data_IF_383952920753
#
_entry.id   IF_383952920753
#
_cell.length_a   1.000
_cell.length_b   1.000
_cell.length_c   1.000
_cell.angle_alpha   90.00
_cell.angle_beta   90.00
_cell.angle_gamma   90.00
#
_symmetry.space_group_name_H-M   'P 1'
#
loop_
_entity.id
_entity.type
_entity.pdbx_description
1 polymer ?
2 non-polymer ?
3 non-polymer ?
4 water ?
#
# COMPACT_ATOMS: atom_id res chain seq x y z
N UNK A 39 7.00 -24.39 0.85
CA UNK A 39 6.05 -23.25 0.83
C UNK A 39 6.74 -21.91 0.72
N UNK A 40 5.98 -20.81 0.76
CA UNK A 40 6.57 -19.48 0.63
C UNK A 40 7.42 -19.10 1.84
N UNK A 41 8.49 -18.33 1.59
CA UNK A 41 9.34 -17.82 2.65
C UNK A 41 8.57 -16.88 3.57
N UNK A 42 7.66 -16.10 2.98
CA UNK A 42 6.89 -15.08 3.68
C UNK A 42 5.43 -15.23 3.26
N UNK A 43 4.72 -16.21 3.84
CA UNK A 43 3.33 -16.47 3.45
C UNK A 43 2.39 -15.27 3.60
N UNK A 44 2.68 -14.40 4.58
CA UNK A 44 1.87 -13.21 4.85
C UNK A 44 1.80 -12.22 3.70
N UNK A 45 2.74 -12.31 2.76
CA UNK A 45 2.72 -11.45 1.57
C UNK A 45 2.33 -12.22 0.30
N UNK A 46 1.61 -13.33 0.48
CA UNK A 46 1.13 -14.12 -0.65
C UNK A 46 0.00 -13.46 -1.43
N UNK A 47 -0.69 -12.52 -0.80
CA UNK A 47 -1.77 -11.77 -1.45
C UNK A 47 -1.22 -10.65 -2.32
N UNK A 48 -1.56 -10.66 -3.60
CA UNK A 48 -1.11 -9.60 -4.51
C UNK A 48 -1.56 -8.21 -4.05
N UNK A 49 -2.79 -8.12 -3.55
CA UNK A 49 -3.32 -6.84 -3.07
C UNK A 49 -2.49 -6.30 -1.90
N UNK A 50 -2.12 -7.17 -0.96
CA UNK A 50 -1.27 -6.75 0.16
C UNK A 50 0.09 -6.29 -0.35
N UNK A 51 0.65 -7.02 -1.31
CA UNK A 51 1.91 -6.62 -1.93
C UNK A 51 1.78 -5.24 -2.58
N UNK A 52 0.69 -5.02 -3.32
CA UNK A 52 0.48 -3.73 -3.99
C UNK A 52 0.40 -2.60 -2.97
N UNK A 53 -0.30 -2.84 -1.86
CA UNK A 53 -0.46 -1.84 -0.80
C UNK A 53 0.89 -1.41 -0.22
N UNK A 54 1.86 -2.31 -0.21
CA UNK A 54 3.19 -2.00 0.32
C UNK A 54 3.94 -0.94 -0.49
N UNK A 55 3.51 -0.69 -1.73
CA UNK A 55 4.15 0.30 -2.60
C UNK A 55 3.59 1.71 -2.46
N UNK A 56 2.88 2.00 -1.37
CA UNK A 56 2.30 3.33 -1.19
C UNK A 56 3.36 4.44 -1.21
N UNK A 57 4.58 4.09 -0.80
CA UNK A 57 5.70 5.04 -0.72
C UNK A 57 6.80 4.74 -1.76
N UNK A 58 6.44 4.01 -2.81
CA UNK A 58 7.38 3.64 -3.87
C UNK A 58 7.89 4.89 -4.59
N UNK A 59 9.22 5.06 -4.69
CA UNK A 59 9.80 6.26 -5.31
C UNK A 59 9.92 6.28 -6.84
N UNK A 60 9.53 5.19 -7.51
CA UNK A 60 9.75 5.03 -8.96
C UNK A 60 8.47 4.62 -9.70
N UNK A 61 7.34 5.24 -9.37
CA UNK A 61 6.05 4.83 -9.91
C UNK A 61 6.00 4.83 -11.45
N UNK A 62 6.46 5.91 -12.07
CA UNK A 62 6.47 5.99 -13.53
C UNK A 62 7.50 5.04 -14.16
N UNK A 63 8.62 4.83 -13.46
CA UNK A 63 9.76 4.09 -14.00
C UNK A 63 9.56 2.58 -13.92
N UNK A 64 9.02 2.10 -12.80
CA UNK A 64 8.74 0.69 -12.58
C UNK A 64 7.41 0.59 -11.83
N UNK A 65 6.30 0.29 -12.53
CA UNK A 65 4.98 0.28 -11.91
C UNK A 65 4.83 -0.69 -10.73
N UNK A 66 4.35 -0.18 -9.58
CA UNK A 66 3.97 -1.05 -8.47
C UNK A 66 3.06 -2.22 -8.87
N UNK A 67 2.13 -1.98 -9.78
CA UNK A 67 1.21 -3.02 -10.24
C UNK A 67 1.97 -4.21 -10.80
N UNK A 68 3.01 -3.93 -11.60
CA UNK A 68 3.82 -5.00 -12.19
C UNK A 68 4.71 -5.67 -11.15
N UNK A 69 5.30 -4.88 -10.25
CA UNK A 69 6.11 -5.42 -9.17
C UNK A 69 5.29 -6.39 -8.29
N UNK A 70 4.12 -5.94 -7.86
CA UNK A 70 3.23 -6.76 -7.02
C UNK A 70 2.80 -8.04 -7.74
N UNK A 71 2.43 -7.91 -9.01
CA UNK A 71 2.03 -9.07 -9.81
C UNK A 71 3.16 -10.11 -9.91
N UNK A 72 4.40 -9.63 -9.97
CA UNK A 72 5.58 -10.48 -10.07
C UNK A 72 6.06 -11.05 -8.73
N UNK A 73 5.28 -10.86 -7.66
CA UNK A 73 5.57 -11.48 -6.36
C UNK A 73 6.30 -10.59 -5.38
N UNK A 74 6.62 -9.37 -5.80
CA UNK A 74 7.46 -8.47 -5.00
C UNK A 74 6.64 -7.57 -4.09
N UNK A 75 7.17 -7.34 -2.88
CA UNK A 75 6.65 -6.29 -2.00
C UNK A 75 7.77 -5.29 -1.72
N UNK A 76 7.38 -4.08 -1.36
CA UNK A 76 8.33 -3.01 -1.06
C UNK A 76 8.80 -3.14 0.38
N UNK A 77 10.12 -3.10 0.59
CA UNK A 77 10.66 -3.15 1.96
C UNK A 77 10.42 -1.83 2.71
N UNK A 78 10.32 -0.73 1.97
CA UNK A 78 10.16 0.60 2.56
C UNK A 78 11.44 1.41 2.52
N UNK A 79 12.57 0.73 2.37
CA UNK A 79 13.86 1.41 2.24
C UNK A 79 14.20 1.55 0.76
N UNK A 80 14.36 2.79 0.31
CA UNK A 80 14.76 3.12 -1.07
C UNK A 80 13.87 2.38 -2.08
N UNK A 81 14.49 1.74 -3.09
CA UNK A 81 13.75 0.99 -4.09
C UNK A 81 13.92 -0.52 -3.92
N UNK A 82 14.19 -0.95 -2.69
CA UNK A 82 14.42 -2.37 -2.42
C UNK A 82 13.09 -3.11 -2.38
N UNK A 83 13.01 -4.23 -3.09
CA UNK A 83 11.84 -5.10 -3.04
C UNK A 83 12.26 -6.53 -2.76
N UNK A 84 11.31 -7.38 -2.38
CA UNK A 84 11.59 -8.77 -2.09
C UNK A 84 10.42 -9.64 -2.53
N UNK A 85 10.73 -10.83 -3.04
CA UNK A 85 9.69 -11.78 -3.43
C UNK A 85 9.19 -12.50 -2.20
N UNK A 86 7.88 -12.62 -2.05
CA UNK A 86 7.29 -13.27 -0.88
C UNK A 86 7.61 -14.76 -0.83
N UNK A 87 7.84 -15.37 -2.00
CA UNK A 87 8.02 -16.82 -2.06
C UNK A 87 9.47 -17.27 -1.87
N UNK A 88 10.36 -16.76 -2.71
CA UNK A 88 11.78 -17.15 -2.64
C UNK A 88 12.62 -16.23 -1.76
N UNK A 89 12.03 -15.10 -1.34
CA UNK A 89 12.69 -14.09 -0.49
C UNK A 89 13.88 -13.41 -1.20
N UNK A 90 13.90 -13.47 -2.52
CA UNK A 90 14.96 -12.85 -3.30
C UNK A 90 14.77 -11.34 -3.30
N UNK A 91 15.84 -10.60 -3.03
CA UNK A 91 15.76 -9.14 -2.96
C UNK A 91 16.36 -8.48 -4.19
N UNK A 92 15.72 -7.40 -4.65
CA UNK A 92 16.24 -6.61 -5.77
C UNK A 92 16.18 -5.12 -5.48
N UNK A 93 17.22 -4.40 -5.88
CA UNK A 93 17.30 -2.95 -5.70
C UNK A 93 17.91 -2.30 -6.94
N UNK A 94 18.11 -0.99 -6.88
CA UNK A 94 18.74 -0.25 -7.99
C UNK A 94 18.01 -0.51 -9.31
N UNK A 95 16.69 -0.36 -9.27
CA UNK A 95 15.86 -0.55 -10.45
C UNK A 95 16.10 0.57 -11.46
N UNK A 96 16.22 0.18 -12.72
CA UNK A 96 16.39 1.13 -13.82
C UNK A 96 15.04 1.33 -14.50
N UNK A 97 14.84 2.49 -15.10
CA UNK A 97 13.58 2.79 -15.77
C UNK A 97 13.33 1.74 -16.86
N UNK A 98 12.09 1.22 -16.90
CA UNK A 98 11.71 0.22 -17.89
C UNK A 98 12.09 -1.22 -17.56
N UNK A 99 12.79 -1.44 -16.43
CA UNK A 99 13.04 -2.79 -15.94
C UNK A 99 11.71 -3.53 -15.81
N UNK A 100 11.66 -4.77 -16.28
CA UNK A 100 10.45 -5.58 -16.18
C UNK A 100 10.56 -6.52 -14.98
N UNK A 101 9.68 -6.34 -13.97
CA UNK A 101 9.74 -7.19 -12.77
C UNK A 101 9.80 -8.70 -13.01
N UNK A 102 8.94 -9.24 -13.89
CA UNK A 102 8.97 -10.67 -14.17
C UNK A 102 10.31 -11.11 -14.79
N UNK A 103 10.82 -10.30 -15.72
CA UNK A 103 12.11 -10.58 -16.36
C UNK A 103 13.23 -10.61 -15.33
N UNK A 104 13.25 -9.62 -14.45
CA UNK A 104 14.26 -9.54 -13.40
C UNK A 104 14.14 -10.72 -12.41
N UNK A 105 12.90 -11.10 -12.10
CA UNK A 105 12.63 -12.25 -11.22
C UNK A 105 13.28 -13.52 -11.79
N UNK A 106 13.06 -13.75 -13.08
CA UNK A 106 13.60 -14.93 -13.76
C UNK A 106 15.11 -14.85 -13.95
N UNK A 107 15.62 -13.66 -14.23
CA UNK A 107 17.06 -13.45 -14.40
C UNK A 107 17.84 -13.82 -13.14
N UNK A 108 17.40 -13.32 -11.99
CA UNK A 108 18.14 -13.46 -10.74
C UNK A 108 17.71 -14.65 -9.88
N UNK A 109 16.44 -15.03 -9.94
CA UNK A 109 15.92 -16.12 -9.10
C UNK A 109 15.15 -17.15 -9.92
N UNK A 110 15.84 -17.80 -10.88
CA UNK A 110 15.18 -18.73 -11.80
C UNK A 110 14.57 -19.98 -11.15
N UNK A 111 14.98 -20.30 -9.92
CA UNK A 111 14.46 -21.46 -9.19
C UNK A 111 13.23 -21.19 -8.35
N UNK A 112 12.74 -19.94 -8.36
CA UNK A 112 11.56 -19.59 -7.59
C UNK A 112 10.32 -20.33 -8.09
N UNK A 113 9.62 -21.01 -7.20
CA UNK A 113 8.47 -21.82 -7.58
C UNK A 113 7.21 -21.00 -7.88
N UNK A 114 7.07 -19.84 -7.23
CA UNK A 114 6.03 -18.87 -7.59
C UNK A 114 6.22 -18.36 -9.02
N UNK A 115 7.45 -18.00 -9.37
CA UNK A 115 7.80 -17.64 -10.75
C UNK A 115 7.45 -18.76 -11.72
N UNK A 116 7.86 -19.97 -11.39
CA UNK A 116 7.60 -21.14 -12.24
C UNK A 116 6.09 -21.35 -12.41
N UNK A 117 5.36 -21.37 -11.31
CA UNK A 117 3.92 -21.58 -11.34
C UNK A 117 3.20 -20.50 -12.14
N UNK A 118 3.67 -19.26 -12.01
CA UNK A 118 3.02 -18.12 -12.65
C UNK A 118 3.36 -18.00 -14.14
N UNK A 119 4.64 -18.16 -14.48
CA UNK A 119 5.13 -17.86 -15.83
C UNK A 119 5.54 -19.07 -16.69
N UNK A 120 5.78 -20.22 -16.04
CA UNK A 120 6.14 -21.44 -16.76
C UNK A 120 7.63 -21.54 -17.05
N UNK A 121 8.09 -22.76 -17.32
CA UNK A 121 9.52 -23.02 -17.52
C UNK A 121 10.06 -22.41 -18.81
N UNK A 122 9.27 -22.42 -19.88
CA UNK A 122 9.69 -21.88 -21.17
C UNK A 122 10.10 -20.42 -21.03
N UNK A 123 9.27 -19.64 -20.32
CA UNK A 123 9.56 -18.23 -20.04
C UNK A 123 10.90 -18.05 -19.33
N UNK A 124 11.13 -18.85 -18.29
CA UNK A 124 12.36 -18.76 -17.51
C UNK A 124 13.58 -19.14 -18.35
N UNK A 125 13.46 -20.22 -19.10
CA UNK A 125 14.55 -20.69 -19.97
C UNK A 125 14.94 -19.68 -21.04
N UNK A 126 13.95 -18.99 -21.62
CA UNK A 126 14.20 -18.01 -22.67
C UNK A 126 14.93 -16.76 -22.18
N UNK A 127 14.78 -16.42 -20.90
CA UNK A 127 15.49 -15.29 -20.32
C UNK A 127 16.98 -15.59 -20.12
N UNK A 128 17.33 -16.88 -20.05
CA UNK A 128 18.73 -17.31 -20.02
C UNK A 128 19.11 -17.96 -21.34
N UNK B 39 -1.02 18.33 -4.82
CA UNK B 39 -1.85 17.20 -5.30
C UNK B 39 -2.05 16.11 -4.25
N UNK B 40 -2.70 15.00 -4.63
CA UNK B 40 -2.87 13.90 -3.68
C UNK B 40 -1.53 13.35 -3.18
N UNK B 41 -1.43 13.16 -1.87
CA UNK B 41 -0.19 12.72 -1.24
C UNK B 41 0.21 11.31 -1.63
N UNK B 42 -0.77 10.42 -1.68
CA UNK B 42 -0.55 9.00 -1.96
C UNK B 42 -1.59 8.55 -3.00
N UNK B 43 -1.39 8.92 -4.27
CA UNK B 43 -2.40 8.69 -5.31
C UNK B 43 -2.90 7.25 -5.39
N UNK B 44 -1.99 6.29 -5.26
CA UNK B 44 -2.36 4.87 -5.32
C UNK B 44 -3.33 4.42 -4.23
N UNK B 45 -3.32 5.13 -3.10
CA UNK B 45 -4.21 4.83 -1.99
C UNK B 45 -5.57 5.51 -2.12
N UNK B 46 -5.88 6.03 -3.31
CA UNK B 46 -7.24 6.51 -3.61
C UNK B 46 -8.25 5.37 -3.68
N UNK B 47 -7.76 4.16 -3.92
CA UNK B 47 -8.60 2.96 -3.90
C UNK B 47 -8.93 2.59 -2.45
N UNK B 48 -10.21 2.60 -2.10
CA UNK B 48 -10.63 2.21 -0.75
C UNK B 48 -10.24 0.77 -0.44
N UNK B 49 -10.33 -0.11 -1.44
CA UNK B 49 -9.92 -1.51 -1.26
C UNK B 49 -8.44 -1.60 -0.85
N UNK B 50 -7.60 -0.80 -1.50
CA UNK B 50 -6.18 -0.81 -1.19
C UNK B 50 -5.91 -0.21 0.20
N UNK B 51 -6.66 0.84 0.56
CA UNK B 51 -6.56 1.40 1.90
C UNK B 51 -6.92 0.33 2.93
N UNK B 52 -8.02 -0.39 2.68
CA UNK B 52 -8.43 -1.44 3.60
C UNK B 52 -7.37 -2.54 3.71
N UNK B 53 -6.75 -2.89 2.58
CA UNK B 53 -5.67 -3.88 2.55
C UNK B 53 -4.50 -3.50 3.45
N UNK B 54 -4.20 -2.21 3.55
CA UNK B 54 -3.08 -1.72 4.37
C UNK B 54 -3.25 -2.04 5.86
N UNK B 55 -4.48 -2.34 6.27
CA UNK B 55 -4.77 -2.68 7.67
C UNK B 55 -4.60 -4.17 7.98
N UNK B 56 -3.96 -4.92 7.09
CA UNK B 56 -3.69 -6.35 7.35
C UNK B 56 -2.91 -6.55 8.65
N UNK B 57 -2.09 -5.56 9.02
CA UNK B 57 -1.26 -5.62 10.23
C UNK B 57 -1.62 -4.53 11.25
N UNK B 58 -2.88 -4.10 11.24
CA UNK B 58 -3.42 -3.18 12.24
C UNK B 58 -3.26 -3.82 13.62
N UNK B 59 -2.75 -3.05 14.60
CA UNK B 59 -2.51 -3.65 15.93
C UNK B 59 -3.79 -4.23 16.55
N UNK B 60 -3.68 -5.39 17.17
CA UNK B 60 -4.83 -6.04 17.81
C UNK B 60 -5.28 -5.29 19.07
N UNK B 61 -4.46 -4.36 19.54
CA UNK B 61 -4.78 -3.50 20.67
C UNK B 61 -5.58 -2.27 20.26
N UNK B 62 -5.68 -2.02 18.96
CA UNK B 62 -6.36 -0.82 18.44
C UNK B 62 -7.84 -0.81 18.80
N UNK B 63 -8.40 0.39 18.95
CA UNK B 63 -9.76 0.56 19.44
C UNK B 63 -10.75 1.06 18.38
N UNK B 64 -10.26 1.30 17.17
CA UNK B 64 -11.10 1.77 16.06
C UNK B 64 -10.88 0.85 14.86
N UNK B 65 -11.97 0.38 14.22
CA UNK B 65 -11.84 -0.64 13.18
C UNK B 65 -11.30 -0.14 11.83
N UNK B 66 -10.47 -0.96 11.16
CA UNK B 66 -10.01 -0.68 9.80
C UNK B 66 -11.08 -0.21 8.81
N UNK B 67 -12.24 -0.86 8.81
CA UNK B 67 -13.26 -0.56 7.81
C UNK B 67 -13.67 0.92 7.86
N UNK B 68 -13.86 1.45 9.07
CA UNK B 68 -14.25 2.84 9.24
C UNK B 68 -13.13 3.81 8.85
N UNK B 69 -11.90 3.46 9.22
CA UNK B 69 -10.74 4.30 8.91
C UNK B 69 -10.54 4.39 7.39
N UNK B 70 -10.55 3.24 6.72
CA UNK B 70 -10.39 3.20 5.27
C UNK B 70 -11.48 4.02 4.57
N UNK B 71 -12.70 3.94 5.06
CA UNK B 71 -13.83 4.68 4.48
C UNK B 71 -13.63 6.20 4.56
N UNK B 72 -12.90 6.64 5.59
CA UNK B 72 -12.65 8.08 5.80
C UNK B 72 -11.36 8.57 5.14
N UNK B 73 -10.80 7.77 4.23
CA UNK B 73 -9.64 8.17 3.44
C UNK B 73 -8.30 7.75 4.01
N UNK B 74 -8.31 7.09 5.17
CA UNK B 74 -7.09 6.75 5.88
C UNK B 74 -6.55 5.37 5.50
N UNK B 75 -5.23 5.25 5.45
CA UNK B 75 -4.57 3.96 5.31
C UNK B 75 -3.47 3.85 6.36
N UNK B 76 -3.12 2.62 6.70
CA UNK B 76 -2.21 2.33 7.80
C UNK B 76 -0.75 2.35 7.33
N UNK B 77 0.10 3.03 8.08
CA UNK B 77 1.54 3.00 7.86
C UNK B 77 2.24 2.36 9.05
N UNK B 81 -0.66 2.31 15.70
CA UNK B 81 -1.95 2.51 15.04
C UNK B 81 -1.98 3.79 14.20
N UNK B 82 -0.86 4.08 13.55
CA UNK B 82 -0.72 5.28 12.73
C UNK B 82 -1.44 5.13 11.40
N UNK B 83 -2.18 6.16 10.99
CA UNK B 83 -2.75 6.20 9.64
C UNK B 83 -2.45 7.55 9.00
N UNK B 84 -2.52 7.59 7.67
CA UNK B 84 -2.46 8.84 6.93
C UNK B 84 -3.59 8.91 5.91
N UNK B 85 -4.08 10.12 5.66
CA UNK B 85 -5.03 10.32 4.58
C UNK B 85 -4.31 10.28 3.24
N UNK B 86 -4.86 9.51 2.29
CA UNK B 86 -4.23 9.36 0.98
C UNK B 86 -4.14 10.69 0.24
N UNK B 87 -5.04 11.63 0.54
CA UNK B 87 -5.08 12.90 -0.18
C UNK B 87 -4.24 13.99 0.48
N UNK B 88 -4.55 14.32 1.74
CA UNK B 88 -3.93 15.48 2.40
C UNK B 88 -2.67 15.16 3.21
N UNK B 89 -2.32 13.87 3.31
CA UNK B 89 -1.14 13.40 4.06
C UNK B 89 -1.36 13.35 5.57
N UNK B 90 -2.46 13.91 6.05
CA UNK B 90 -2.68 14.09 7.48
C UNK B 90 -2.57 12.77 8.23
N UNK B 91 -1.73 12.76 9.27
CA UNK B 91 -1.46 11.55 10.04
C UNK B 91 -2.06 11.61 11.43
N UNK B 92 -2.68 10.51 11.85
CA UNK B 92 -3.28 10.40 13.18
C UNK B 92 -2.92 9.05 13.80
N UNK B 93 -2.72 9.05 15.12
CA UNK B 93 -2.45 7.82 15.86
C UNK B 93 -3.12 7.89 17.23
N UNK B 94 -2.89 6.89 18.06
CA UNK B 94 -3.47 6.83 19.41
C UNK B 94 -5.00 6.99 19.35
N UNK B 95 -5.62 6.19 18.48
CA UNK B 95 -7.06 6.18 18.32
C UNK B 95 -7.72 5.62 19.58
N UNK B 96 -8.74 6.31 20.07
CA UNK B 96 -9.45 5.91 21.28
C UNK B 96 -10.81 5.32 20.92
N UNK B 97 -11.32 4.45 21.79
CA UNK B 97 -12.65 3.90 21.62
C UNK B 97 -13.64 5.04 21.47
N UNK B 98 -14.49 4.96 20.43
CA UNK B 98 -15.49 6.00 20.18
C UNK B 98 -15.03 7.12 19.27
N UNK B 99 -13.73 7.16 18.94
CA UNK B 99 -13.25 8.10 17.92
C UNK B 99 -13.91 7.78 16.59
N UNK B 100 -14.42 8.80 15.93
CA UNK B 100 -15.02 8.66 14.62
C UNK B 100 -14.04 9.16 13.57
N UNK B 101 -13.55 8.27 12.68
CA UNK B 101 -12.59 8.68 11.66
C UNK B 101 -12.95 9.96 10.88
N UNK B 102 -14.19 10.08 10.41
CA UNK B 102 -14.58 11.28 9.66
C UNK B 102 -14.48 12.53 10.54
N UNK B 103 -14.95 12.43 11.78
CA UNK B 103 -14.90 13.56 12.71
C UNK B 103 -13.46 13.99 12.97
N UNK B 104 -12.58 13.01 13.19
CA UNK B 104 -11.15 13.30 13.42
C UNK B 104 -10.49 13.90 12.19
N UNK B 105 -10.86 13.41 11.01
CA UNK B 105 -10.36 13.95 9.74
C UNK B 105 -10.68 15.45 9.68
N UNK B 106 -11.93 15.80 10.00
CA UNK B 106 -12.38 17.18 9.97
C UNK B 106 -11.76 18.04 11.07
N UNK B 107 -11.64 17.47 12.26
CA UNK B 107 -11.02 18.16 13.39
C UNK B 107 -9.59 18.58 13.05
N UNK B 108 -8.78 17.64 12.60
CA UNK B 108 -7.35 17.88 12.45
C UNK B 108 -6.93 18.42 11.08
N UNK B 109 -7.68 18.08 10.03
CA UNK B 109 -7.30 18.43 8.65
C UNK B 109 -8.48 19.04 7.88
N UNK B 110 -8.99 20.17 8.38
CA UNK B 110 -10.20 20.78 7.78
C UNK B 110 -10.00 21.30 6.35
N UNK B 111 -8.76 21.46 5.91
CA UNK B 111 -8.45 21.91 4.54
C UNK B 111 -8.37 20.82 3.50
N UNK B 112 -8.55 19.57 3.92
CA UNK B 112 -8.45 18.43 3.00
C UNK B 112 -9.53 18.46 1.94
N UNK B 113 -9.13 18.37 0.67
CA UNK B 113 -10.07 18.43 -0.46
C UNK B 113 -10.91 17.15 -0.58
N UNK B 114 -10.35 16.01 -0.22
CA UNK B 114 -11.10 14.75 -0.14
C UNK B 114 -12.19 14.83 0.92
N UNK B 115 -11.84 15.32 2.09
CA UNK B 115 -12.82 15.57 3.15
C UNK B 115 -13.94 16.48 2.67
N UNK B 116 -13.56 17.58 2.01
CA UNK B 116 -14.54 18.56 1.53
C UNK B 116 -15.50 17.94 0.52
N UNK B 117 -14.95 17.24 -0.46
CA UNK B 117 -15.76 16.59 -1.49
C UNK B 117 -16.69 15.54 -0.90
N UNK B 118 -16.22 14.83 0.13
CA UNK B 118 -16.95 13.73 0.73
C UNK B 118 -18.06 14.19 1.69
N UNK B 119 -17.77 15.21 2.49
CA UNK B 119 -18.67 15.62 3.58
C UNK B 119 -19.28 17.01 3.46
N UNK B 120 -18.66 17.91 2.70
CA UNK B 120 -19.14 19.27 2.56
C UNK B 120 -18.59 20.20 3.62
N UNK B 121 -18.64 21.51 3.35
CA UNK B 121 -18.04 22.51 4.24
C UNK B 121 -18.80 22.67 5.56
N UNK B 122 -20.12 22.57 5.52
CA UNK B 122 -20.95 22.72 6.72
C UNK B 122 -20.58 21.69 7.79
N UNK B 123 -20.38 20.45 7.35
CA UNK B 123 -19.95 19.37 8.24
C UNK B 123 -18.64 19.73 8.95
N UNK B 124 -17.69 20.24 8.19
CA UNK B 124 -16.37 20.60 8.71
C UNK B 124 -16.49 21.77 9.68
N UNK B 125 -17.16 22.83 9.26
CA UNK B 125 -17.37 24.00 10.12
C UNK B 125 -18.06 23.65 11.44
N UNK B 126 -19.10 22.81 11.36
CA UNK B 126 -19.85 22.42 12.55
C UNK B 126 -18.97 21.73 13.60
N UNK B 127 -18.08 20.87 13.13
CA UNK B 127 -17.12 20.18 14.01
C UNK B 127 -16.20 21.19 14.70
N UNK B 128 -15.80 22.24 13.98
CA UNK B 128 -14.95 23.28 14.56
C UNK B 128 -15.72 24.33 15.39
N UNK B 129 -17.04 24.29 15.35
CA UNK B 129 -17.87 25.17 16.18
C UNK B 129 -18.33 24.46 17.46
N UNK B 130 -18.56 23.14 17.37
CA UNK B 130 -18.99 22.35 18.51
C UNK B 130 -17.80 21.92 19.36
#
# INVERSE_FOLDING_TARGET
>A
MGSSHHHHHHSSGEVPRGSHMLETEEEEEEGAGATLSRGPAFPGMGSEELRLASFYDWPLTAEVPPELLAAAGFFHTGHQDKVRCFFCYGGLQSWKRGDDPWTEHAKWFPGCQFLLRSKGQEYINNIHLTHSL
>B
MGSSHHHHHHSSGEVPRGSHMLETEEEEEEGAGATLSRGPAFPGMGSEELRLASFYDWPLTAEVPPELLAAAGFFHTGHQDKVRCFFCYGGLQSWKRGDDPWTEHAKWFPGCQFLLRSKGQEYINNIHLTHSL
#
